data_IF_285144209559
#
_entry.id   IF_285144209559
#
_cell.length_a   1.000
_cell.length_b   1.000
_cell.length_c   1.000
_cell.angle_alpha   90.00
_cell.angle_beta   90.00
_cell.angle_gamma   90.00
#
_symmetry.space_group_name_H-M   'P 1'
#
loop_
_entity.id
_entity.type
_entity.pdbx_description
1 polymer ?
#
# COMPACT_ATOMS: atom_id res chain seq x y z
N UNK A 1 -18.67 1.69 -19.59
CA UNK A 1 -17.78 0.52 -20.30
C UNK A 1 -17.76 1.13 -21.44
N UNK A 2 -16.68 1.46 -22.07
CA UNK A 2 -15.79 1.93 -23.35
C UNK A 2 -16.28 1.04 -24.30
N UNK A 3 -16.72 1.49 -25.61
CA UNK A 3 -16.99 0.12 -26.36
C UNK A 3 -15.47 -0.69 -26.62
N UNK A 4 -14.19 0.09 -26.72
CA UNK A 4 -12.99 -1.00 -26.72
C UNK A 4 -12.96 -1.90 -25.29
N UNK A 5 -13.23 -1.04 -24.00
CA UNK A 5 -13.01 -2.38 -22.51
C UNK A 5 -14.35 -3.26 -23.04
N UNK A 6 -15.19 -3.26 -23.17
CA UNK A 6 -16.49 -3.94 -23.79
C UNK A 6 -16.09 -5.33 -24.94
N UNK A 7 -15.25 -4.77 -25.79
CA UNK A 7 -14.84 -5.79 -26.64
C UNK A 7 -13.81 -6.35 -26.24
N UNK A 8 -12.41 -5.65 -25.81
CA UNK A 8 -11.50 -6.41 -25.28
C UNK A 8 -11.96 -7.47 -24.31
N UNK A 9 -13.01 -7.08 -23.52
CA UNK A 9 -13.43 -8.34 -22.51
C UNK A 9 -14.11 -9.46 -22.73
N UNK A 10 -14.77 -9.10 -24.89
CA UNK A 10 -15.24 -10.26 -25.17
C UNK A 10 -14.65 -11.28 -26.16
N UNK A 11 -13.02 -10.77 -26.15
CA UNK A 11 -12.42 -11.67 -26.78
C UNK A 11 -11.89 -12.51 -26.60
N UNK A 12 -12.70 -14.28 -26.58
CA UNK A 12 -12.05 -15.09 -26.00
C UNK A 12 -10.56 -15.89 -26.35
N UNK A 13 -10.04 -15.00 -27.25
CA UNK A 13 -8.77 -15.00 -27.24
C UNK A 13 -7.37 -14.80 -26.30
N UNK A 14 -8.12 -14.16 -25.19
CA UNK A 14 -7.10 -13.88 -24.13
C UNK A 14 -6.69 -14.87 -23.17
N UNK A 15 -7.46 -16.02 -23.49
CA UNK A 15 -7.68 -17.36 -22.89
C UNK A 15 -6.41 -18.07 -22.48
N UNK A 16 -5.60 -17.93 -24.01
CA UNK A 16 -4.53 -18.79 -23.80
C UNK A 16 -2.84 -18.17 -24.46
N UNK A 17 -2.81 -17.11 -23.96
CA UNK A 17 -1.72 -16.25 -23.86
C UNK A 17 -0.93 -16.19 -23.09
N UNK A 18 0.46 -15.80 -23.20
CA UNK A 18 1.74 -15.80 -21.95
C UNK A 18 1.20 -14.58 -21.42
N UNK A 19 1.50 -14.17 -20.57
CA UNK A 19 1.18 -13.09 -19.54
C UNK A 19 1.24 -12.03 -19.61
N UNK A 20 2.91 -12.18 -20.38
CA UNK A 20 3.52 -10.92 -20.66
C UNK A 20 3.17 -10.00 -22.17
N UNK A 21 2.36 -11.14 -22.98
CA UNK A 21 1.80 -10.29 -24.25
C UNK A 21 0.16 -9.99 -24.49
N UNK A 22 -0.51 -10.24 -22.80
CA UNK A 22 -1.70 -9.54 -22.20
C UNK A 22 -1.96 -8.10 -21.64
N UNK A 23 -0.21 -7.76 -21.50
CA UNK A 23 0.29 -6.84 -20.54
C UNK A 23 -0.41 -5.51 -20.77
N UNK A 24 -0.22 -4.97 -22.02
CA UNK A 24 -0.31 -3.88 -22.46
C UNK A 24 -1.95 -3.58 -22.68
N UNK A 25 -2.68 -4.99 -22.86
CA UNK A 25 -4.12 -4.57 -23.03
C UNK A 25 -4.94 -4.58 -21.97
N UNK A 26 -4.17 -5.72 -20.84
CA UNK A 26 -5.05 -5.61 -19.33
C UNK A 26 -4.83 -4.29 -18.99
N UNK A 27 -3.49 -3.49 -19.28
CA UNK A 27 -2.56 -2.08 -18.17
C UNK A 27 -4.54 -0.95 -19.25
N UNK A 28 -4.52 -1.27 -20.65
CA UNK A 28 -5.31 -0.18 -21.21
C UNK A 28 -6.49 -0.11 -20.53
N UNK A 29 -7.06 -1.48 -20.60
CA UNK A 29 -8.47 -1.81 -20.03
C UNK A 29 -8.82 -1.24 -18.47
N UNK A 30 -8.04 -1.65 -17.60
CA UNK A 30 -7.85 -0.98 -16.11
C UNK A 30 -7.42 1.09 -16.26
N UNK A 31 -6.84 1.34 -16.75
CA UNK A 31 -6.32 2.81 -17.20
C UNK A 31 -8.25 3.18 -18.22
N UNK A 32 -9.12 2.50 -18.61
CA UNK A 32 -10.18 2.68 -19.43
C UNK A 32 -11.35 2.84 -17.92
N UNK A 33 -10.95 1.58 -17.30
CA UNK A 33 -12.05 1.41 -16.19
C UNK A 33 -11.71 2.52 -15.41
N UNK A 34 -10.68 3.06 -14.84
CA UNK A 34 -10.36 3.76 -13.81
C UNK A 34 -10.67 5.50 -14.22
N UNK A 35 -10.79 5.55 -15.48
CA UNK A 35 -11.15 6.87 -16.17
C UNK A 35 -12.92 6.79 -15.96
N UNK A 36 -13.76 5.89 -16.13
CA UNK A 36 -14.65 5.37 -16.16
C UNK A 36 -15.38 5.80 -14.55
N UNK A 37 -14.73 5.41 -13.57
CA UNK A 37 -15.20 5.32 -12.30
C UNK A 37 -14.87 7.10 -11.92
N UNK A 38 -13.46 7.45 -12.70
CA UNK A 38 -13.66 9.08 -11.90
C UNK A 38 -14.99 9.90 -12.48
N UNK A 39 -15.32 9.99 -13.57
CA UNK A 39 -16.45 10.22 -14.53
C UNK A 39 -17.57 10.13 -13.92
N UNK A 40 -18.23 8.50 -13.51
CA UNK A 40 -19.20 8.46 -12.70
C UNK A 40 -18.99 8.63 -11.40
N UNK A 41 -17.98 9.10 -10.59
CA UNK A 41 -18.07 10.07 -9.14
C UNK A 41 -18.10 11.42 -9.46
N UNK A 42 -17.74 11.88 -10.51
CA UNK A 42 -18.00 13.60 -11.31
C UNK A 42 -19.57 13.73 -11.16
N UNK A 43 -20.10 12.46 -12.03
CA UNK A 43 -21.46 13.13 -12.21
C UNK A 43 -22.27 12.82 -10.80
N UNK A 44 -21.94 11.63 -10.06
CA UNK A 44 -22.55 11.78 -8.40
C UNK A 44 -22.53 13.24 -7.70
N UNK A 45 -20.96 13.65 -7.56
CA UNK A 45 -21.15 15.06 -7.35
C UNK A 45 -21.52 16.58 -7.80
N UNK A 46 -22.21 16.09 -9.11
CA UNK A 46 -22.88 17.16 -9.71
C UNK A 46 -23.89 17.07 -9.46
N UNK A 47 -24.55 15.92 -9.57
CA UNK A 47 -25.97 15.43 -8.63
C UNK A 47 -25.94 15.91 -7.50
N UNK A 48 -25.09 15.76 -6.46
CA UNK A 48 -25.62 16.06 -5.42
C UNK A 48 -25.00 17.56 -5.44
N UNK A 49 -24.34 17.99 -5.66
CA UNK A 49 -24.67 19.60 -6.01
C UNK A 49 -26.00 20.41 -6.32
N UNK A 50 -26.54 19.54 -7.34
CA UNK A 50 -27.74 19.91 -8.15
C UNK A 50 -28.77 19.87 -6.85
N UNK A 51 -28.64 18.71 -6.40
CA UNK A 51 -29.74 18.51 -4.65
C UNK A 51 -29.77 19.58 -4.05
N UNK A 52 -28.57 20.14 -3.57
CA UNK A 52 -28.33 20.82 -2.52
C UNK A 52 -28.87 22.31 -3.38
N UNK A 53 -28.61 22.37 -4.36
CA UNK A 53 -29.38 23.84 -4.82
C UNK A 53 -30.78 23.83 -4.83
N UNK A 54 -31.97 23.09 -4.92
CA UNK A 54 -33.34 22.44 -4.81
C UNK A 54 -33.29 22.56 -3.32
N UNK A 55 -32.47 22.10 -2.65
CA UNK A 55 -32.75 22.59 -1.21
C UNK A 55 -32.79 24.02 -1.06
N UNK A 56 -32.02 24.77 -1.52
CA UNK A 56 -30.93 26.11 -0.99
C UNK A 56 -30.38 25.72 -0.12
N UNK A 57 -29.31 24.95 0.26
CA UNK A 57 -28.17 24.57 0.60
C UNK A 57 -26.81 24.50 -0.10
N UNK A 58 -27.09 24.89 -0.97
CA UNK A 58 -25.87 25.09 -1.75
C UNK A 58 -25.03 26.42 -1.24
N UNK A 59 -23.83 26.32 -1.63
CA UNK A 59 -22.64 27.38 -1.28
C UNK A 59 -22.29 27.44 0.28
N UNK A 60 -23.17 26.43 0.84
CA UNK A 60 -22.72 25.77 2.53
C UNK A 60 -21.93 24.97 3.12
N UNK A 61 -21.18 24.49 3.24
CA UNK A 61 -20.33 23.41 3.64
C UNK A 61 -21.48 22.14 4.62
N UNK A 62 -21.31 21.06 3.80
CA UNK A 62 -21.84 20.17 3.91
C UNK A 62 -21.68 19.35 5.31
N UNK A 63 -20.19 19.44 5.93
CA UNK A 63 -19.72 19.23 7.27
C UNK A 63 -19.60 19.98 8.11
N UNK A 64 -19.10 21.45 7.88
CA UNK A 64 -19.00 22.30 8.87
C UNK A 64 -20.13 23.41 9.02
N UNK A 65 -21.01 23.48 8.27
CA UNK A 65 -22.42 24.19 7.77
C UNK A 65 -21.71 26.03 7.37
N UNK A 66 -20.48 26.42 7.44
CA UNK A 66 -20.09 27.45 6.76
C UNK A 66 -20.42 27.78 5.87
N UNK A 67 -20.21 29.09 5.18
CA UNK A 67 -20.05 29.69 3.64
C UNK A 67 -18.49 29.23 3.04
N UNK A 68 -18.78 28.54 1.88
CA UNK A 68 -17.85 28.09 0.62
C UNK A 68 -17.51 29.32 0.09
N UNK A 69 -16.24 29.95 0.14
CA UNK A 69 -15.98 30.21 -0.90
C UNK A 69 -15.95 30.60 -2.39
N UNK A 70 -16.60 32.02 -2.19
CA UNK A 70 -17.22 32.00 -4.07
C UNK A 70 -15.82 31.78 -5.10
N UNK A 71 -15.00 31.90 -5.08
CA UNK A 71 -13.55 31.94 -6.10
C UNK A 71 -13.46 30.64 -6.49
N UNK A 72 -13.89 29.62 -5.13
CA UNK A 72 -13.82 28.06 -4.82
C UNK A 72 -14.99 27.46 -5.87
N UNK A 73 -16.43 28.44 -5.92
CA UNK A 73 -17.45 27.85 -6.29
C UNK A 73 -17.67 27.77 -7.98
N UNK A 74 -16.88 29.22 -8.29
CA UNK A 74 -16.87 29.57 -9.34
C UNK A 74 -15.81 28.70 -10.67
N UNK A 75 -14.69 28.35 -10.14
CA UNK A 75 -13.47 27.15 -10.61
C UNK A 75 -14.10 25.99 -10.08
N UNK A 76 -15.23 25.43 -9.31
CA UNK A 76 -15.38 23.94 -9.22
C UNK A 76 -16.93 24.20 -8.57
N UNK A 77 -17.62 24.34 -9.52
CA UNK A 77 -19.50 24.31 -8.97
C UNK A 77 -19.91 22.86 -8.47
N UNK A 78 -18.78 21.96 -8.69
CA UNK A 78 -19.90 20.55 -7.80
C UNK A 78 -19.58 20.55 -6.16
N UNK A 79 -19.02 21.83 -5.68
CA UNK A 79 -18.18 21.82 -4.34
C UNK A 79 -18.97 21.56 -3.15
N UNK A 80 -19.35 20.99 -2.21
CA UNK A 80 -19.82 20.81 -1.62
C UNK A 80 -18.94 20.67 -0.14
N UNK A 81 -18.04 20.60 0.06
CA UNK A 81 -16.96 21.59 1.09
C UNK A 81 -16.26 22.54 1.02
N UNK A 82 -16.49 22.97 1.92
CA UNK A 82 -15.05 24.06 2.68
C UNK A 82 -13.36 23.51 2.01
N UNK A 83 -12.62 24.60 1.76
CA UNK A 83 -11.09 24.10 1.79
C UNK A 83 -10.91 22.92 3.25
N UNK A 84 -10.97 23.93 4.36
CA UNK A 84 -10.57 22.66 5.51
C UNK A 84 -11.42 21.63 5.60
N UNK A 85 -12.30 21.40 5.37
CA UNK A 85 -13.10 20.24 5.46
C UNK A 85 -12.40 19.31 4.31
N UNK A 86 -12.45 19.88 3.34
CA UNK A 86 -12.00 19.00 2.05
C UNK A 86 -10.44 18.26 2.08
N UNK A 87 -9.94 18.78 2.92
CA UNK A 87 -8.07 18.60 3.53
C UNK A 87 -7.95 17.72 4.22
N UNK A 88 -9.41 17.74 5.43
CA UNK A 88 -9.01 16.87 6.30
C UNK A 88 -9.76 15.56 5.70
N UNK A 89 -10.80 15.41 4.93
CA UNK A 89 -11.41 14.47 4.10
C UNK A 89 -10.18 13.67 3.03
N UNK A 90 -9.28 14.69 2.16
CA UNK A 90 -8.55 14.15 1.40
C UNK A 90 -7.25 12.99 2.28
N UNK A 91 -6.97 13.88 3.13
CA UNK A 91 -5.79 13.30 3.70
C UNK A 91 -6.71 11.45 4.97
N UNK A 92 -8.11 11.70 5.27
CA UNK A 92 -8.41 10.53 5.22
C UNK A 92 -8.26 9.15 4.17
N UNK A 93 -8.71 9.89 2.77
CA UNK A 93 -8.99 8.94 1.80
C UNK A 93 -7.42 8.34 1.58
N UNK A 94 -6.62 9.54 1.52
CA UNK A 94 -4.62 8.91 1.29
C UNK A 94 -4.69 7.52 2.56
N UNK A 95 -5.42 7.78 3.92
CA UNK A 95 -4.97 6.66 4.86
C UNK A 95 -6.81 6.45 4.94
N UNK A 96 -7.12 4.82 3.60
CA UNK A 96 -7.81 4.21 3.89
C UNK A 96 -7.21 2.72 4.79
N UNK A 97 -7.13 3.06 6.05
CA UNK A 97 -6.30 2.01 6.46
C UNK A 97 -7.46 0.62 6.48
N UNK A 98 -8.38 1.06 6.72
CA UNK A 98 -10.02 0.18 6.68
C UNK A 98 -10.50 -0.22 5.82
N UNK A 99 -9.83 0.00 4.27
CA UNK A 99 -9.72 -1.00 3.57
C UNK A 99 -8.73 -2.00 3.17
N UNK A 100 -7.88 -2.07 4.10
CA UNK A 100 -6.81 -3.15 3.64
C UNK A 100 -7.52 -4.32 4.61
N UNK A 101 -6.98 -5.35 3.72
CA UNK A 101 -7.17 -6.40 4.41
C UNK A 101 -7.28 -7.04 5.25
N UNK A 102 -8.08 -7.20 6.10
CA UNK A 102 -7.44 -8.10 7.80
C UNK A 102 -6.15 -8.42 8.27
N UNK A 103 -5.27 -9.14 7.29
CA UNK A 103 -4.81 -9.93 7.33
C UNK A 103 -3.20 -8.82 8.02
N UNK A 104 -3.38 -7.25 7.08
CA UNK A 104 -1.96 -6.38 7.50
C UNK A 104 -2.39 -5.70 8.66
N UNK A 105 -3.32 -6.12 9.33
CA UNK A 105 -3.94 -5.77 11.11
C UNK A 105 -2.65 -6.73 11.95
N UNK A 106 -2.38 -8.34 11.41
CA UNK A 106 -2.00 -9.05 11.85
C UNK A 106 -0.03 -8.76 10.99
N UNK A 107 -0.35 -8.75 9.98
CA UNK A 107 0.98 -8.92 9.49
C UNK A 107 1.93 -7.15 10.38
N UNK A 108 2.14 -7.24 11.32
CA UNK A 108 3.21 -6.01 11.40
C UNK A 108 4.45 -5.56 10.26
N UNK A 109 4.87 -4.52 10.31
CA UNK A 109 5.61 -3.96 8.91
C UNK A 109 6.15 -5.24 8.48
N UNK A 110 6.04 -5.76 7.44
CA UNK A 110 6.83 -6.69 6.35
C UNK A 110 8.11 -6.25 5.90
N UNK A 111 9.00 -6.66 6.38
CA UNK A 111 10.44 -5.72 6.29
C UNK A 111 10.43 -4.20 6.08
N UNK A 112 9.71 -3.62 7.63
CA UNK A 112 10.55 -2.47 7.33
C UNK A 112 12.34 -2.32 7.33
N UNK A 113 12.57 -1.37 6.74
CA UNK A 113 13.65 -1.26 6.98
C UNK A 113 14.13 -0.82 8.00
N UNK A 114 15.35 -1.37 8.71
CA UNK A 114 15.49 -1.45 10.05
C UNK A 114 16.72 -0.29 10.32
N UNK A 115 15.55 0.46 10.70
CA UNK A 115 16.30 1.86 10.97
C UNK A 115 15.52 2.82 12.01
N UNK A 116 14.47 2.31 12.09
CA UNK A 116 13.91 3.05 13.37
C UNK A 116 12.73 2.43 14.28
N UNK A 117 12.80 0.91 14.11
CA UNK A 117 12.24 0.02 14.87
C UNK A 117 12.74 -0.13 16.19
N UNK A 118 12.82 0.12 16.94
CA UNK A 118 13.82 0.15 18.36
C UNK A 118 13.59 -1.18 18.78
N UNK A 119 14.16 -2.68 18.88
CA UNK A 119 14.18 -3.64 19.30
C UNK A 119 14.92 -4.63 18.78
N UNK A 120 16.55 -4.19 19.70
CA UNK A 120 18.01 -4.31 19.38
C UNK A 120 17.86 -6.02 19.74
N UNK A 121 17.03 -6.44 20.27
CA UNK A 121 16.34 -8.20 21.22
C UNK A 121 15.80 -8.75 20.29
N UNK A 122 15.65 -8.74 19.64
CA UNK A 122 14.81 -9.33 17.94
C UNK A 122 15.52 -10.20 17.48
N UNK A 123 15.44 -11.46 17.57
CA UNK A 123 16.17 -12.58 16.83
C UNK A 123 15.41 -13.07 15.54
N UNK A 124 14.10 -12.66 15.01
CA UNK A 124 13.40 -12.49 14.14
C UNK A 124 14.22 -12.60 12.74
N UNK A 125 13.09 -12.98 11.61
CA UNK A 125 13.61 -13.32 10.34
C UNK A 125 13.67 -12.18 9.77
N UNK A 126 14.44 -11.50 9.25
CA UNK A 126 14.65 -10.31 8.71
C UNK A 126 14.77 -9.92 7.26
N UNK A 127 15.35 -8.54 6.71
CA UNK A 127 15.62 -8.40 5.69
C UNK A 127 16.99 -9.09 4.47
N UNK A 128 17.80 -9.13 5.45
CA UNK A 128 19.36 -9.90 5.43
C UNK A 128 18.95 -11.16 5.65
N UNK A 129 18.22 -12.32 6.49
CA UNK A 129 17.54 -13.81 6.57
C UNK A 129 16.88 -13.98 4.92
N UNK A 130 16.36 -13.09 4.25
CA UNK A 130 15.61 -13.19 3.01
C UNK A 130 16.25 -13.40 1.93
N UNK A 131 17.29 -12.24 1.77
CA UNK A 131 19.00 -12.78 1.05
C UNK A 131 19.35 -13.69 0.91
N UNK A 132 19.76 -13.81 2.19
CA UNK A 132 20.70 -15.28 2.27
C UNK A 132 20.12 -16.75 1.91
N UNK A 133 18.79 -17.02 2.59
CA UNK A 133 17.86 -18.09 2.20
C UNK A 133 17.94 -18.46 0.34
N UNK A 134 17.67 -17.17 0.19
CA UNK A 134 17.37 -17.41 -1.35
C UNK A 134 19.10 -17.53 -2.25
N UNK A 135 20.03 -16.73 -1.78
CA UNK A 135 21.46 -17.51 -1.88
C UNK A 135 21.45 -18.76 -1.78
N UNK A 136 21.37 -19.51 -0.71
CA UNK A 136 21.22 -20.87 -0.63
C UNK A 136 20.95 -21.78 -1.21
N UNK A 137 19.31 -21.03 -1.78
CA UNK A 137 18.67 -22.34 -3.06
C UNK A 137 19.60 -21.75 -3.98
N UNK A 138 19.79 -20.72 -4.78
CA UNK A 138 20.65 -20.80 -5.55
C UNK A 138 22.22 -21.98 -5.89
N UNK A 139 22.51 -22.32 -4.66
CA UNK A 139 23.99 -22.63 -4.36
C UNK A 139 23.76 -23.99 -5.45
N UNK A 140 25.21 -23.87 -6.33
CA UNK A 140 24.86 -25.45 -7.38
C UNK A 140 26.17 -26.11 -6.28
N UNK A 141 25.25 -27.45 -6.16
CA UNK A 141 26.47 -28.41 -5.57
C UNK A 141 27.68 -29.03 -5.98
N UNK A 142 28.67 -28.72 -5.38
CA UNK A 142 30.18 -28.94 -5.91
C UNK A 142 30.57 -28.06 -7.03
N UNK A 143 30.32 -26.71 -6.66
CA UNK A 143 31.09 -25.90 -7.11
C UNK A 143 31.57 -24.77 -6.26
N UNK A 144 33.11 -25.07 -6.49
CA UNK A 144 34.42 -24.13 -6.26
C UNK A 144 34.12 -22.96 -6.17
N UNK A 145 33.36 -21.97 -6.69
CA UNK A 145 33.17 -20.80 -7.28
C UNK A 145 32.09 -19.97 -6.57
N UNK A 146 31.34 -20.66 -5.60
CA UNK A 146 30.33 -20.29 -4.71
C UNK A 146 30.95 -20.70 -3.25
N UNK A 147 32.02 -21.05 -2.42
CA UNK A 147 31.97 -21.56 -1.60
C UNK A 147 32.63 -20.31 -0.94
N UNK A 148 31.21 -19.63 -0.37
CA UNK A 148 31.56 -18.71 0.89
C UNK A 148 31.91 -19.55 2.11
N UNK A 149 33.24 -19.25 2.67
CA UNK A 149 33.31 -19.69 4.13
C UNK A 149 32.51 -18.73 5.37
N UNK A 150 31.48 -19.60 5.01
CA UNK A 150 30.59 -19.52 6.21
C UNK A 150 31.28 -20.49 7.17
N UNK A 151 31.70 -19.22 7.97
CA UNK A 151 31.89 -20.39 9.24
C UNK A 151 31.02 -21.00 9.77
N UNK A 152 30.90 -22.20 9.86
CA UNK A 152 29.82 -22.92 10.22
C UNK A 152 30.23 -22.44 11.83
N UNK A 153 29.45 -22.58 12.55
CA UNK A 153 28.95 -22.09 14.06
C UNK A 153 29.17 -23.56 14.66
N UNK A 154 29.79 -24.55 14.48
CA UNK A 154 29.83 -25.62 15.24
C UNK A 154 30.88 -24.97 16.38
N UNK A 155 31.65 -23.65 16.95
CA UNK A 155 31.98 -23.37 18.08
C UNK A 155 31.69 -22.26 18.89
N UNK A 156 30.34 -22.37 19.44
CA UNK A 156 30.20 -21.57 20.33
C UNK A 156 30.67 -21.81 21.58
N UNK A 157 31.71 -20.96 21.93
CA UNK A 157 32.81 -20.64 23.30
C UNK A 157 32.02 -20.75 24.46
N UNK A 158 32.11 -21.58 25.51
CA UNK A 158 31.45 -21.63 26.74
C UNK A 158 31.03 -20.17 26.98
N UNK A 159 31.93 -19.33 26.78
CA UNK A 159 31.30 -17.92 27.25
C UNK A 159 29.64 -17.33 26.51
N UNK A 160 29.78 -18.04 25.52
CA UNK A 160 28.63 -17.54 24.67
C UNK A 160 27.23 -18.45 25.14
N UNK A 161 27.27 -19.54 26.03
CA UNK A 161 26.22 -20.30 26.70
C UNK A 161 25.51 -19.74 27.63
N UNK A 162 26.08 -18.77 28.38
CA UNK A 162 25.66 -17.39 29.31
C UNK A 162 24.15 -16.79 28.87
N UNK A 163 23.70 -17.40 29.86
CA UNK A 163 21.95 -16.76 29.19
C UNK A 163 22.37 -15.10 29.67
N UNK A 164 21.46 -14.31 28.85
CA UNK A 164 21.29 -13.27 28.54
C UNK A 164 20.68 -12.48 30.32
N UNK A 165 20.05 -13.37 31.03
CA UNK A 165 19.69 -13.03 32.37
C UNK A 165 21.00 -13.28 33.24
N UNK A 166 21.97 -14.08 33.47
CA UNK A 166 23.55 -14.21 34.04
C UNK A 166 24.00 -12.87 33.43
N UNK A 167 24.20 -12.88 32.48
CA UNK A 167 24.98 -11.23 31.91
C UNK A 167 24.61 -10.42 32.75
N UNK A 168 23.18 -9.92 33.00
CA UNK A 168 22.52 -9.19 33.67
C UNK A 168 22.50 -9.06 35.20
N UNK A 169 22.91 -9.77 35.62
CA UNK A 169 22.95 -10.17 36.96
C UNK A 169 24.65 -10.15 37.53
N UNK A 170 25.45 -9.98 36.22
CA UNK A 170 27.30 -9.61 36.40
C UNK A 170 27.49 -8.24 36.33
N UNK A 171 26.65 -7.18 36.01
CA UNK A 171 26.78 -5.96 36.42
C UNK A 171 26.51 -5.25 37.12
N UNK A 172 27.26 -4.65 38.08
CA UNK A 172 27.06 -3.94 39.34
C UNK A 172 25.79 -2.55 39.09
N UNK A 173 25.39 -2.73 39.79
CA UNK A 173 23.92 -1.70 40.48
C UNK A 173 24.08 -0.34 39.87
#
# INVERSE_FOLDING_TARGET
MTKFNAEVASELSFYDNHPSDIASETFEVEKGRALEANEMSLLDKIDDALKAIDEGSYGKCKTCGKDIDKGRLEFLPYALNCIDCEDVISTIKTYNSNQRVVEESVIGHPFGHKSKCGDKDEIGFDEEDSYQSVGRFNEIRNSSEYEYDYDDDTYVEEVEKISNEQYKNQLPN
#
